data_IF_096794324305
#
_entry.id   IF_096794324305
#
_cell.length_a   1.000
_cell.length_b   1.000
_cell.length_c   1.000
_cell.angle_alpha   90.00
_cell.angle_beta   90.00
_cell.angle_gamma   90.00
#
_symmetry.space_group_name_H-M   'P 1'
#
loop_
_entity.id
_entity.type
_entity.pdbx_description
1 polymer ?
#
# COMPACT_ATOMS: atom_id res chain seq x y z
N UNK A 1 -37.09 16.53 -35.37
CA UNK A 1 -35.99 16.74 -35.81
C UNK A 1 -34.65 17.72 -36.72
N UNK A 2 -33.55 17.70 -35.57
CA UNK A 2 -32.23 16.41 -35.98
C UNK A 2 -30.88 16.80 -34.52
N UNK A 3 -31.46 16.32 -33.25
CA UNK A 3 -31.20 16.42 -32.36
C UNK A 3 -29.88 14.79 -31.45
N UNK A 4 -31.02 14.01 -31.65
CA UNK A 4 -31.17 12.73 -31.48
C UNK A 4 -30.05 11.78 -32.58
N UNK A 5 -29.59 11.98 -33.24
CA UNK A 5 -28.59 11.00 -34.59
C UNK A 5 -27.68 11.05 -34.04
N UNK A 6 -26.73 12.27 -33.10
CA UNK A 6 -25.99 12.58 -32.71
C UNK A 6 -25.35 11.44 -31.61
N UNK A 7 -26.36 11.16 -30.93
CA UNK A 7 -25.78 9.96 -29.92
C UNK A 7 -25.42 8.65 -30.05
N UNK A 8 -25.96 8.30 -31.34
CA UNK A 8 -26.24 6.98 -31.16
C UNK A 8 -24.94 6.53 -32.35
N UNK A 9 -23.61 7.19 -32.54
CA UNK A 9 -22.79 7.04 -33.56
C UNK A 9 -22.05 6.54 -32.53
N UNK A 10 -21.58 7.70 -31.21
CA UNK A 10 -20.38 7.39 -29.93
C UNK A 10 -20.98 6.41 -29.37
N UNK A 11 -22.03 5.31 -29.05
CA UNK A 11 -22.39 4.15 -28.50
C UNK A 11 -21.81 2.89 -29.47
N UNK A 12 -21.62 2.76 -30.98
CA UNK A 12 -21.08 1.50 -31.57
C UNK A 12 -19.75 1.35 -31.84
N UNK A 13 -18.82 2.53 -31.01
CA UNK A 13 -17.73 2.67 -30.72
C UNK A 13 -16.93 1.49 -29.62
N UNK A 14 -18.43 1.26 -28.69
CA UNK A 14 -17.49 0.39 -27.41
C UNK A 14 -18.16 -0.72 -27.69
N UNK A 15 -18.41 -1.54 -28.52
CA UNK A 15 -19.31 -2.74 -28.68
C UNK A 15 -18.03 -3.73 -29.75
N UNK A 16 -17.18 -3.24 -30.07
CA UNK A 16 -16.22 -4.03 -31.25
C UNK A 16 -14.89 -4.19 -30.14
N UNK A 17 -14.57 -4.74 -29.12
CA UNK A 17 -13.22 -5.29 -28.61
C UNK A 17 -13.30 -6.08 -27.50
N UNK A 18 -14.18 -7.25 -27.42
CA UNK A 18 -15.05 -8.57 -27.27
C UNK A 18 -14.78 -9.71 -27.57
N UNK A 19 -13.65 -9.86 -28.37
CA UNK A 19 -13.45 -11.32 -28.67
C UNK A 19 -12.00 -11.87 -28.05
N UNK A 20 -12.03 -13.33 -27.45
CA UNK A 20 -11.41 -13.91 -26.96
C UNK A 20 -9.63 -14.35 -27.61
N UNK A 21 -8.79 -14.18 -26.67
CA UNK A 21 -7.82 -15.54 -26.65
C UNK A 21 -6.29 -14.90 -26.18
N UNK A 22 -5.93 -15.27 -25.16
CA UNK A 22 -3.99 -15.51 -24.98
C UNK A 22 -3.70 -16.86 -25.76
N UNK A 23 -2.53 -16.43 -26.01
CA UNK A 23 -1.57 -16.74 -25.46
C UNK A 23 -0.12 -15.69 -26.02
N UNK A 24 0.93 -15.28 -24.73
CA UNK A 24 2.20 -15.00 -24.67
C UNK A 24 3.20 -14.51 -25.29
N UNK A 25 3.72 -13.63 -24.45
CA UNK A 25 5.55 -13.48 -25.12
C UNK A 25 5.58 -12.05 -25.94
N UNK A 26 6.26 -11.09 -25.02
CA UNK A 26 7.30 -10.30 -25.30
C UNK A 26 7.62 -8.98 -26.19
N UNK A 27 8.44 -8.16 -24.88
CA UNK A 27 9.16 -7.05 -26.04
C UNK A 27 8.25 -5.89 -25.75
N UNK A 28 8.48 -4.90 -24.76
CA UNK A 28 9.26 -3.62 -24.98
C UNK A 28 9.06 -2.54 -26.03
N UNK A 29 8.26 -1.42 -25.46
CA UNK A 29 8.66 -0.10 -26.21
C UNK A 29 8.22 1.05 -25.40
N UNK A 30 9.01 1.98 -24.47
CA UNK A 30 8.94 2.77 -23.92
C UNK A 30 8.11 4.00 -25.18
N UNK A 31 7.23 5.15 -24.43
CA UNK A 31 7.55 6.21 -24.34
C UNK A 31 7.36 7.01 -23.06
N UNK A 32 8.47 8.15 -22.79
CA UNK A 32 8.37 8.89 -21.79
C UNK A 32 7.34 10.17 -21.85
N UNK A 33 6.48 10.29 -20.91
CA UNK A 33 6.47 12.05 -20.51
C UNK A 33 5.96 11.88 -18.94
N UNK A 34 6.99 12.47 -18.33
CA UNK A 34 6.68 12.74 -16.93
C UNK A 34 6.15 14.02 -16.54
N UNK A 35 4.99 14.57 -16.38
CA UNK A 35 4.22 15.47 -15.31
C UNK A 35 4.44 15.27 -14.19
N UNK A 36 5.33 15.74 -13.50
CA UNK A 36 5.03 16.19 -11.95
C UNK A 36 3.88 17.55 -11.78
N UNK A 37 2.92 17.23 -11.02
CA UNK A 37 2.24 18.19 -10.22
C UNK A 37 1.86 17.53 -9.01
N UNK A 38 2.53 17.72 -7.80
CA UNK A 38 2.11 18.27 -6.40
C UNK A 38 0.54 17.56 -6.35
N UNK A 39 0.55 16.21 -5.87
CA UNK A 39 -0.73 15.94 -4.99
C UNK A 39 -0.35 15.26 -3.57
N UNK A 40 0.30 16.29 -2.52
CA UNK A 40 0.65 16.23 -1.39
C UNK A 40 -0.84 15.91 -0.51
N UNK A 41 -0.76 15.29 0.27
CA UNK A 41 -1.83 14.95 1.83
C UNK A 41 -2.86 14.37 1.04
N UNK A 42 -2.75 12.86 1.03
CA UNK A 42 -3.57 11.78 1.98
C UNK A 42 -2.91 10.49 2.00
N UNK A 43 -1.57 11.02 2.38
CA UNK A 43 -1.19 9.37 3.60
C UNK A 43 -1.28 9.51 4.64
N UNK A 44 -1.92 8.28 4.90
CA UNK A 44 -2.79 8.40 6.61
C UNK A 44 -2.10 9.01 7.60
N UNK A 45 -2.64 9.56 8.45
CA UNK A 45 -2.58 9.96 9.93
C UNK A 45 -1.25 9.44 10.28
N UNK A 46 -0.03 10.35 9.87
CA UNK A 46 1.34 9.96 10.46
C UNK A 46 1.26 11.01 11.37
N UNK A 47 0.81 10.42 12.86
CA UNK A 47 0.89 11.91 14.06
C UNK A 47 2.01 12.29 13.63
N UNK A 48 2.52 13.46 13.06
CA UNK A 48 3.66 14.39 12.94
C UNK A 48 4.40 14.77 14.39
N UNK A 49 3.48 14.36 15.88
CA UNK A 49 4.84 14.48 16.77
C UNK A 49 6.11 14.10 17.28
N UNK A 50 6.44 13.00 16.26
CA UNK A 50 7.69 12.03 16.17
C UNK A 50 8.88 12.70 15.65
N UNK A 51 8.36 13.53 14.89
CA UNK A 51 9.54 14.57 14.15
C UNK A 51 10.81 14.98 15.33
N UNK A 52 11.86 14.34 15.59
CA UNK A 52 12.91 15.29 16.95
C UNK A 52 13.11 14.03 18.13
N UNK A 53 12.01 13.14 18.71
CA UNK A 53 12.30 12.44 19.53
C UNK A 53 13.03 10.74 19.12
N UNK A 54 14.00 10.67 20.15
CA UNK A 54 14.64 9.14 20.00
C UNK A 54 13.48 8.33 20.09
N UNK A 55 13.63 7.34 19.07
CA UNK A 55 12.54 6.12 18.83
C UNK A 55 13.28 4.88 19.30
N UNK A 56 12.74 4.87 20.38
CA UNK A 56 12.89 2.85 20.94
C UNK A 56 12.29 1.83 20.32
N UNK A 57 12.54 1.35 19.56
CA UNK A 57 11.57 0.06 19.33
C UNK A 57 11.70 -0.66 20.04
N UNK A 58 10.21 -1.49 20.08
CA UNK A 58 10.70 -2.94 20.44
C UNK A 58 11.96 -4.11 19.97
N UNK A 59 12.91 -4.74 21.10
CA UNK A 59 13.12 -5.81 20.11
C UNK A 59 12.04 -6.71 19.47
N UNK A 60 12.50 -8.01 18.22
CA UNK A 60 11.93 -8.77 18.21
C UNK A 60 12.16 -9.57 19.36
N UNK A 61 10.90 -10.69 19.45
CA UNK A 61 11.03 -11.55 20.71
C UNK A 61 11.63 -13.08 19.76
N UNK A 62 12.46 -13.31 21.08
CA UNK A 62 13.17 -14.73 20.63
C UNK A 62 12.39 -15.60 21.23
N UNK A 63 11.53 -15.33 22.10
CA UNK A 63 10.55 -16.77 22.62
C UNK A 63 9.43 -17.02 21.38
N UNK A 64 9.36 -16.74 20.67
CA UNK A 64 7.86 -16.92 19.51
C UNK A 64 8.15 -18.34 19.28
N UNK A 65 7.28 -19.29 19.00
CA UNK A 65 7.33 -20.54 18.03
C UNK A 65 7.39 -20.04 16.81
N UNK A 66 7.45 -20.84 16.04
CA UNK A 66 7.21 -20.78 14.50
C UNK A 66 6.27 -20.44 14.18
N UNK A 67 4.67 -21.34 14.71
CA UNK A 67 3.14 -21.12 14.40
C UNK A 67 2.72 -20.14 14.57
N UNK A 68 3.29 -19.40 15.72
CA UNK A 68 2.95 -17.82 15.87
C UNK A 68 3.79 -16.73 15.23
N UNK A 69 5.16 -16.77 14.84
CA UNK A 69 5.47 -16.09 14.11
C UNK A 69 4.75 -16.08 12.78
N UNK A 70 4.14 -17.42 12.02
CA UNK A 70 3.31 -17.39 10.90
C UNK A 70 2.12 -16.65 11.29
N UNK A 71 0.96 -16.96 12.33
CA UNK A 71 0.21 -16.46 13.07
C UNK A 71 0.18 -14.78 12.73
N UNK A 72 1.47 -14.46 13.65
CA UNK A 72 1.66 -12.82 12.98
C UNK A 72 1.99 -12.22 12.07
N UNK A 73 2.90 -12.93 11.35
CA UNK A 73 2.98 -12.68 9.95
C UNK A 73 1.75 -12.73 9.00
N UNK A 74 0.74 -13.29 8.84
CA UNK A 74 -0.60 -13.46 8.12
C UNK A 74 -1.51 -12.44 9.07
N UNK A 75 -1.60 -12.48 10.01
CA UNK A 75 -2.94 -11.59 10.79
C UNK A 75 -2.27 -10.44 11.23
N UNK A 76 -1.06 -9.43 10.83
CA UNK A 76 -0.41 -8.50 11.16
C UNK A 76 -0.98 -7.47 10.75
N UNK A 77 -0.91 -6.32 11.90
CA UNK A 77 -1.56 -5.19 12.37
C UNK A 77 -0.86 -3.64 11.57
N UNK A 78 -1.68 -2.97 11.13
CA UNK A 78 -1.19 -1.67 10.23
C UNK A 78 0.00 -0.50 11.12
N UNK A 79 0.04 0.26 10.17
CA UNK A 79 1.25 1.23 11.17
C UNK A 79 -0.10 2.43 12.12
N UNK A 80 0.51 3.00 13.31
CA UNK A 80 -0.77 3.46 14.15
C UNK A 80 -1.47 2.66 15.08
N UNK A 81 -1.27 1.69 14.86
CA UNK A 81 -2.33 0.47 15.31
C UNK A 81 -1.54 0.03 16.83
N UNK A 82 -2.36 -0.60 17.47
CA UNK A 82 -1.64 -1.31 18.88
C UNK A 82 -0.70 -2.83 18.80
N UNK A 83 -0.21 -2.50 19.16
CA UNK A 83 1.05 -3.44 19.27
C UNK A 83 1.52 -3.97 20.73
N UNK A 84 1.65 -5.43 20.78
CA UNK A 84 2.37 -6.03 22.12
C UNK A 84 3.77 -6.30 22.08
N UNK A 85 3.91 -6.84 20.60
CA UNK A 85 4.90 -7.45 20.16
C UNK A 85 5.92 -7.07 18.98
N UNK A 86 6.69 -6.61 18.41
CA UNK A 86 7.69 -6.37 17.15
C UNK A 86 6.56 -6.88 15.97
N UNK A 87 6.50 -8.19 16.30
CA UNK A 87 5.69 -8.95 15.43
C UNK A 87 4.07 -8.99 14.98
N UNK A 88 3.69 -8.86 15.47
CA UNK A 88 2.46 -8.02 15.35
C UNK A 88 2.47 -6.81 14.59
N UNK A 89 3.52 -6.43 14.07
CA UNK A 89 3.00 -5.14 13.07
C UNK A 89 3.49 -5.48 11.76
N UNK A 90 3.17 -5.54 10.73
CA UNK A 90 3.34 -5.64 9.34
C UNK A 90 5.02 -5.51 9.05
N UNK A 91 5.15 -3.96 9.70
CA UNK A 91 6.87 -3.27 9.27
C UNK A 91 7.31 -4.41 10.37
N UNK A 92 6.94 -5.16 11.02
CA UNK A 92 8.12 -5.67 12.39
C UNK A 92 8.67 -4.62 13.04
N UNK A 93 8.04 -3.28 13.24
CA UNK A 93 8.64 -2.32 14.11
C UNK A 93 7.51 -1.58 15.38
N UNK A 94 7.38 -2.04 16.77
CA UNK A 94 6.24 -1.40 17.38
C UNK A 94 7.38 -0.45 18.48
N UNK A 95 6.32 0.72 18.40
CA UNK A 95 6.79 1.73 19.52
C UNK A 95 7.20 1.30 20.81
N UNK A 96 8.09 1.20 21.49
CA UNK A 96 7.97 0.84 23.10
C UNK A 96 6.94 1.28 24.13
N UNK A 97 7.24 2.52 23.97
CA UNK A 97 6.40 3.89 24.85
C UNK A 97 4.94 3.55 24.33
N UNK A 98 4.97 3.99 23.40
CA UNK A 98 2.82 4.07 22.54
C UNK A 98 2.83 2.70 22.21
N UNK A 99 3.10 2.19 22.44
CA UNK A 99 2.97 0.41 21.77
C UNK A 99 1.78 0.39 20.20
N UNK A 100 2.87 1.11 20.00
CA UNK A 100 2.35 1.31 18.30
C UNK A 100 2.97 0.99 17.28
N UNK A 101 2.53 0.47 15.88
CA UNK A 101 3.47 0.15 14.87
C UNK A 101 3.57 1.48 14.18
N UNK A 102 5.14 1.42 13.66
CA UNK A 102 5.81 2.69 12.73
C UNK A 102 6.39 1.81 11.30
N UNK A 103 7.06 2.67 10.47
CA UNK A 103 7.89 2.41 9.46
C UNK A 103 9.09 3.44 10.00
N UNK A 104 9.60 3.60 11.27
CA UNK A 104 10.71 4.48 11.98
C UNK A 104 11.64 2.79 12.18
N UNK A 105 12.95 3.05 11.02
CA UNK A 105 13.72 2.58 11.82
C UNK A 105 14.97 3.04 12.64
N UNK A 106 15.25 2.67 13.51
CA UNK A 106 16.63 3.26 14.48
C UNK A 106 17.70 2.98 13.12
N UNK A 107 18.77 4.31 12.94
CA UNK A 107 19.85 4.71 12.28
C UNK A 107 20.81 4.07 13.18
#
# INVERSE_FOLDING_TARGET
>A
MNCMVSLLVGLIVVLIGATNADPAMDEQETPSLVKESDVSAQIMGIDRKYVGRRFTLMPLSDNLTQEERIEYSEACVGISLECHLAEQCCTKMCLQFSKRCTYISPK
#
